data_IF_654030796888
#
_entry.id   IF_654030796888
#
_cell.length_a   1.000
_cell.length_b   1.000
_cell.length_c   1.000
_cell.angle_alpha   90.00
_cell.angle_beta   90.00
_cell.angle_gamma   90.00
#
_symmetry.space_group_name_H-M   'P 1'
#
loop_
_entity.id
_entity.type
_entity.pdbx_description
1 polymer ?
#
# COMPACT_ATOMS: atom_id res chain seq x y z
N UNK A 1 -21.65 8.07 3.03
CA UNK A 1 -21.94 7.23 1.59
C UNK A 1 -21.47 5.79 2.62
N UNK A 2 -22.38 4.69 1.78
CA UNK A 2 -22.25 3.62 2.66
C UNK A 2 -21.62 2.79 1.09
N UNK A 3 -20.49 3.52 0.77
CA UNK A 3 -19.79 2.86 -0.54
C UNK A 3 -18.45 1.49 -0.32
N UNK A 4 -18.14 0.45 -0.26
CA UNK A 4 -17.20 -0.16 -0.52
C UNK A 4 -15.96 0.30 -0.12
N UNK A 5 -14.86 -0.01 0.72
CA UNK A 5 -13.42 0.73 0.48
C UNK A 5 -12.56 -0.59 0.69
N UNK A 6 -11.62 0.14 -0.54
CA UNK A 6 -10.30 -0.88 -0.24
C UNK A 6 -8.87 -0.51 0.11
N UNK A 7 -8.28 -0.33 1.10
CA UNK A 7 -7.12 0.15 1.36
C UNK A 7 -6.20 -0.99 0.92
N UNK A 8 -5.06 -0.66 -0.36
CA UNK A 8 -4.69 -2.33 -0.65
C UNK A 8 -3.34 -2.10 -0.26
N UNK A 9 -3.03 -0.99 0.50
CA UNK A 9 -1.37 -0.94 1.21
C UNK A 9 -1.48 -1.89 2.84
N UNK A 10 -3.13 -1.69 2.97
CA UNK A 10 -3.14 -2.59 4.47
C UNK A 10 -3.34 -4.64 3.73
N UNK A 11 -3.43 -4.65 3.09
CA UNK A 11 -3.35 -6.02 2.27
C UNK A 11 -1.98 -6.23 2.56
N UNK A 12 -1.34 -5.68 2.05
CA UNK A 12 0.54 -5.91 2.02
C UNK A 12 0.85 -6.03 3.14
N UNK A 13 0.31 -4.67 4.42
CA UNK A 13 1.04 -5.06 5.11
C UNK A 13 0.57 -6.26 5.86
N UNK A 14 -0.85 -6.98 6.03
CA UNK A 14 -1.17 -8.07 6.48
C UNK A 14 -0.19 -9.48 6.25
N UNK A 15 -0.09 -9.07 4.65
CA UNK A 15 0.60 -10.02 4.57
C UNK A 15 2.11 -10.04 4.82
N UNK A 16 2.72 -9.08 5.35
CA UNK A 16 4.41 -8.72 5.54
C UNK A 16 3.46 -9.05 7.30
N UNK A 17 3.14 -8.88 8.12
CA UNK A 17 2.92 -9.10 9.53
C UNK A 17 2.55 -10.85 9.21
N UNK A 18 2.27 -11.60 8.31
CA UNK A 18 2.14 -13.12 8.20
C UNK A 18 3.63 -13.40 8.42
N UNK A 19 4.19 -13.08 7.41
CA UNK A 19 5.64 -13.39 7.22
C UNK A 19 6.43 -13.19 8.53
N UNK A 20 6.23 -11.97 9.41
CA UNK A 20 7.34 -11.67 10.74
C UNK A 20 6.86 -12.68 11.47
N UNK A 21 5.36 -13.35 11.41
CA UNK A 21 5.05 -14.04 12.73
C UNK A 21 5.37 -15.16 12.08
N UNK A 22 5.99 -15.53 11.39
CA UNK A 22 6.29 -16.81 10.61
C UNK A 22 7.59 -16.93 10.94
N UNK A 23 8.27 -16.30 10.90
CA UNK A 23 10.13 -15.35 11.16
C UNK A 23 10.53 -15.95 9.65
N UNK A 24 9.68 -15.38 8.81
CA UNK A 24 10.32 -15.32 7.36
C UNK A 24 11.30 -14.15 7.12
N UNK A 25 12.51 -14.63 6.48
CA UNK A 25 13.05 -13.72 6.37
C UNK A 25 12.43 -13.22 4.60
N UNK A 26 12.26 -11.37 4.92
CA UNK A 26 11.23 -11.17 3.71
C UNK A 26 12.48 -10.37 2.31
N UNK A 27 13.48 -10.62 2.54
CA UNK A 27 14.43 -9.88 2.21
C UNK A 27 14.80 -11.66 1.14
N UNK A 28 14.57 -12.75 1.34
CA UNK A 28 14.08 -13.84 0.45
C UNK A 28 13.14 -14.28 -0.21
N UNK A 29 12.80 -13.95 -1.09
CA UNK A 29 11.63 -13.76 -1.95
C UNK A 29 10.55 -15.14 -2.20
N UNK A 30 11.64 -16.33 -2.35
CA UNK A 30 11.63 -17.57 -2.24
C UNK A 30 10.58 -18.08 -1.03
N UNK A 31 11.31 -17.47 0.35
CA UNK A 31 10.53 -18.17 1.46
C UNK A 31 9.54 -17.35 1.47
N UNK A 32 9.06 -15.83 1.18
CA UNK A 32 7.66 -15.11 1.31
C UNK A 32 6.85 -15.69 0.09
N UNK A 33 6.96 -16.18 -1.21
CA UNK A 33 6.38 -16.87 -1.58
C UNK A 33 5.93 -17.88 -1.17
N UNK A 34 6.07 -18.51 -0.37
CA UNK A 34 6.10 -20.00 0.41
C UNK A 34 4.74 -20.04 1.23
N UNK A 35 4.33 -18.89 1.81
CA UNK A 35 3.62 -18.04 2.80
C UNK A 35 2.23 -17.68 2.24
N UNK A 36 2.49 -17.41 0.57
CA UNK A 36 1.67 -16.69 0.18
C UNK A 36 0.12 -17.46 -0.18
N UNK A 37 0.10 -18.85 -0.21
CA UNK A 37 -1.42 -19.69 -0.19
C UNK A 37 -1.99 -19.66 0.91
N UNK A 38 -1.73 -19.12 2.32
CA UNK A 38 -2.25 -19.25 3.73
C UNK A 38 -2.59 -17.98 4.04
N UNK A 39 -2.53 -16.40 2.76
CA UNK A 39 -3.28 -15.34 3.06
C UNK A 39 -4.58 -14.99 3.15
N UNK A 40 -5.27 -15.70 3.27
CA UNK A 40 -6.74 -15.45 2.15
C UNK A 40 -7.64 -15.90 4.06
N UNK A 41 -6.92 -15.93 4.95
CA UNK A 41 -7.55 -16.10 6.19
C UNK A 41 -7.42 -14.63 7.02
N UNK A 42 -6.19 -14.39 7.18
CA UNK A 42 -5.69 -13.34 8.23
C UNK A 42 -6.41 -11.76 7.91
N UNK A 43 -6.56 -11.25 6.71
CA UNK A 43 -6.60 -9.91 6.50
C UNK A 43 -8.15 -9.19 7.98
N UNK A 44 -9.07 -10.00 8.33
CA UNK A 44 -9.63 -8.84 9.15
C UNK A 44 -9.59 -9.40 10.19
N UNK A 45 -8.31 -10.12 10.50
CA UNK A 45 -8.17 -10.35 12.41
C UNK A 45 -7.53 -9.57 12.88
N UNK A 46 -6.50 -8.57 12.22
CA UNK A 46 -5.46 -8.38 12.68
C UNK A 46 -5.71 -6.91 13.22
N UNK A 47 -5.39 -5.79 13.90
CA UNK A 47 -5.37 -4.74 14.88
C UNK A 47 -5.07 -3.43 13.92
N UNK A 48 -5.55 -2.64 13.77
CA UNK A 48 -4.97 -1.35 12.90
C UNK A 48 -3.80 -0.90 13.29
N UNK A 49 -3.35 -1.18 15.08
CA UNK A 49 -2.32 -0.38 15.37
C UNK A 49 -0.91 -1.29 15.56
N UNK A 50 -1.24 -2.71 15.20
CA UNK A 50 0.21 -3.73 14.44
C UNK A 50 -0.06 -2.98 12.91
N UNK A 51 -1.04 -3.09 12.11
CA UNK A 51 -0.70 -2.59 10.33
C UNK A 51 -0.38 -1.36 10.13
N UNK A 52 -0.21 -0.25 10.85
CA UNK A 52 0.29 0.78 11.36
C UNK A 52 1.86 1.18 11.67
N UNK A 53 2.18 0.09 12.03
CA UNK A 53 3.64 -0.21 12.82
C UNK A 53 4.89 0.29 11.85
N UNK A 54 5.74 1.13 12.09
CA UNK A 54 6.59 1.51 10.85
C UNK A 54 7.56 -0.04 10.67
N UNK A 55 7.74 -1.19 10.88
CA UNK A 55 8.14 -2.08 10.80
C UNK A 55 7.21 -3.10 10.10
N UNK A 56 5.97 -3.11 10.21
CA UNK A 56 5.22 -3.72 8.83
C UNK A 56 5.04 -2.98 7.91
N UNK A 57 5.18 -1.47 7.58
CA UNK A 57 5.22 -0.23 6.87
C UNK A 57 6.38 -1.06 5.72
N UNK A 58 7.80 -0.51 6.49
CA UNK A 58 9.31 -1.73 5.72
C UNK A 58 9.23 -2.42 5.30
N UNK A 59 8.47 -3.85 5.93
CA UNK A 59 8.32 -5.02 5.63
C UNK A 59 7.47 -5.46 4.42
N UNK A 60 6.26 -3.96 4.22
CA UNK A 60 5.51 -4.30 2.83
C UNK A 60 5.76 -3.81 2.19
N UNK A 61 6.57 -3.19 2.00
CA UNK A 61 7.37 -2.10 0.76
C UNK A 61 8.26 -3.18 0.12
N UNK A 62 8.86 -3.74 1.39
CA UNK A 62 9.93 -4.54 0.54
C UNK A 62 9.22 -5.23 0.07
N UNK A 63 8.34 -6.37 0.75
CA UNK A 63 7.76 -7.64 -0.24
C UNK A 63 6.82 -7.33 -1.16
N UNK A 64 6.27 -6.35 -1.18
CA UNK A 64 5.78 -5.36 -2.63
C UNK A 64 6.48 -5.31 -4.12
N UNK A 65 7.54 -5.60 -3.87
CA UNK A 65 8.51 -5.63 -5.17
C UNK A 65 8.82 -6.81 -5.92
N UNK A 66 8.04 -7.97 -4.75
CA UNK A 66 7.73 -9.52 -5.31
C UNK A 66 6.93 -9.89 -6.37
N UNK A 67 7.07 -10.19 -7.52
CA UNK A 67 6.19 -10.66 -8.32
C UNK A 67 4.85 -11.50 -7.83
N UNK A 68 5.12 -12.21 -7.62
CA UNK A 68 4.11 -13.47 -7.44
C UNK A 68 3.16 -12.97 -5.83
N UNK A 69 4.08 -12.24 -5.38
CA UNK A 69 3.02 -11.54 -4.15
C UNK A 69 2.21 -10.32 -4.60
N UNK A 70 2.53 -9.61 -5.81
CA UNK A 70 1.51 -8.68 -6.47
C UNK A 70 0.86 -9.56 -6.66
N UNK A 71 1.03 -10.36 -8.39
CA UNK A 71 -0.03 -11.06 -8.84
C UNK A 71 -1.25 -11.49 -7.93
N UNK A 72 -0.69 -12.02 -6.81
CA UNK A 72 -1.61 -12.31 -5.90
C UNK A 72 -2.23 -11.62 -5.09
N UNK A 73 -2.28 -10.00 -4.77
CA UNK A 73 -2.80 -9.24 -4.58
C UNK A 73 -3.40 -8.43 -5.38
N UNK A 74 -3.12 -8.13 -6.57
CA UNK A 74 -3.80 -7.91 -7.91
C UNK A 74 -5.33 -8.59 -7.75
N UNK A 75 -4.86 -9.74 -7.43
CA UNK A 75 -6.09 -10.81 -8.17
C UNK A 75 -7.07 -10.43 -7.23
N UNK A 76 -6.80 -10.56 -6.31
CA UNK A 76 -7.68 -10.11 -4.57
C UNK A 76 -8.21 -9.26 -5.04
N UNK A 77 -8.02 -7.58 -5.34
CA UNK A 77 -7.88 -6.74 -5.55
C UNK A 77 -8.98 -6.34 -6.64
N UNK A 78 -8.65 -6.83 -7.75
CA UNK A 78 -9.49 -6.63 -8.71
C UNK A 78 -11.12 -7.94 -8.41
N UNK A 79 -10.94 -8.85 -7.93
CA UNK A 79 -12.40 -9.84 -7.66
C UNK A 79 -13.04 -9.12 -6.08
N UNK A 80 -12.43 -7.88 -5.74
CA UNK A 80 -13.02 -7.44 -4.48
C UNK A 80 -13.96 -5.99 -5.43
N UNK A 81 -13.29 -5.65 -6.22
CA UNK A 81 -13.61 -4.00 -7.12
C UNK A 81 -15.29 -4.79 -8.24
N UNK A 82 -14.58 -5.98 -8.52
CA UNK A 82 -15.89 -6.35 -9.70
C UNK A 82 -17.06 -6.92 -8.87
N UNK A 83 -16.92 -7.56 -7.55
CA UNK A 83 -17.71 -8.00 -6.93
C UNK A 83 -19.21 -6.61 -5.87
N UNK A 84 -18.08 -5.93 -5.35
CA UNK A 84 -18.65 -4.94 -4.58
C UNK A 84 -18.39 -3.93 -5.15
N UNK A 85 -17.92 -3.39 -6.52
CA UNK A 85 -17.20 -1.89 -6.64
C UNK A 85 -16.91 -0.86 -5.56
N UNK A 86 -16.73 0.14 -5.42
CA UNK A 86 -16.25 1.09 -4.58
C UNK A 86 -15.30 2.07 -4.96
N UNK A 87 -14.45 2.23 -3.62
CA UNK A 87 -13.11 3.03 -3.64
C UNK A 87 -11.96 2.25 -3.47
N UNK A 88 -11.06 2.15 -4.55
CA UNK A 88 -9.59 1.30 -4.60
C UNK A 88 -8.80 2.04 -4.00
N UNK A 89 -7.98 2.00 -2.82
CA UNK A 89 -6.67 3.24 -2.43
C UNK A 89 -5.93 2.24 -2.95
N UNK A 90 -4.81 3.02 -3.29
CA UNK A 90 -3.21 1.95 -3.50
C UNK A 90 -2.36 3.47 -4.53
N UNK A 91 -0.98 2.66 -4.64
CA UNK A 91 0.13 3.62 -5.50
C UNK A 91 -0.31 3.38 -6.90
N UNK A 92 -0.88 2.05 -7.51
CA UNK A 92 -0.26 1.43 -8.83
C UNK A 92 -2.20 1.05 -9.42
N UNK A 93 -2.99 1.47 -8.23
CA UNK A 93 -4.53 1.43 -8.76
C UNK A 93 -4.53 1.62 -10.29
N UNK A 94 -4.72 2.87 -10.17
CA UNK A 94 -5.37 3.77 -11.67
C UNK A 94 -4.27 2.94 -12.75
N UNK A 95 -2.94 2.75 -12.63
CA UNK A 95 -2.08 2.20 -13.82
C UNK A 95 -2.03 1.03 -14.10
N UNK A 96 -2.23 -0.34 -12.82
CA UNK A 96 -2.13 -1.59 -13.38
C UNK A 96 -2.99 -2.28 -12.48
N UNK A 97 -3.90 -1.88 -11.36
CA UNK A 97 -5.00 -2.93 -11.16
C UNK A 97 -6.48 -2.51 -11.74
N UNK A 98 -6.91 -1.16 -11.96
CA UNK A 98 -8.29 -1.03 -12.18
C UNK A 98 -7.39 -0.20 -13.75
N UNK A 99 -6.55 -0.23 -14.90
CA UNK A 99 -6.39 0.86 -15.76
C UNK A 99 -7.56 1.70 -16.60
N UNK A 100 -8.85 0.40 -16.82
CA UNK A 100 -9.50 0.64 -17.54
C UNK A 100 -11.03 1.70 -16.89
N UNK A 101 -10.82 1.74 -15.61
CA UNK A 101 -12.02 2.40 -14.53
C UNK A 101 -11.76 4.00 -15.55
N UNK A 102 -13.37 4.39 -15.29
CA UNK A 102 -13.49 5.68 -15.66
C UNK A 102 -13.04 6.70 -14.86
N UNK A 103 -13.01 6.15 -13.31
CA UNK A 103 -13.14 7.40 -12.24
C UNK A 103 -11.81 7.44 -11.95
N UNK A 104 -10.63 8.00 -12.11
CA UNK A 104 -9.10 7.56 -11.69
C UNK A 104 -8.97 9.15 -10.81
N UNK A 105 -8.24 9.19 -9.75
CA UNK A 105 -7.83 10.40 -8.66
C UNK A 105 -6.49 10.21 -7.99
N UNK A 106 -5.38 11.34 -8.61
CA UNK A 106 -4.01 11.04 -8.00
C UNK A 106 -4.09 11.97 -7.30
N UNK A 107 -3.95 11.41 -5.52
CA UNK A 107 -4.12 12.22 -4.48
C UNK A 107 -1.91 12.52 -4.13
N UNK A 108 -1.84 13.93 -4.00
CA UNK A 108 -0.68 13.72 -3.62
C UNK A 108 -0.42 15.08 -2.88
N UNK A 109 0.74 14.89 -2.29
CA UNK A 109 1.12 16.26 -1.21
C UNK A 109 2.77 16.24 -1.31
N UNK A 110 3.30 17.31 -0.69
CA UNK A 110 4.77 17.82 -0.36
C UNK A 110 5.24 17.02 0.22
N UNK A 111 6.22 16.19 0.30
CA UNK A 111 7.18 15.33 1.17
C UNK A 111 6.92 16.10 2.65
N UNK A 112 7.35 17.05 2.87
CA UNK A 112 7.64 17.96 4.39
C UNK A 112 5.95 17.67 5.16
N UNK A 113 4.87 17.72 3.99
CA UNK A 113 3.60 17.73 4.83
C UNK A 113 3.30 15.99 5.13
N UNK A 114 3.88 15.41 4.40
CA UNK A 114 3.35 13.57 4.55
C UNK A 114 4.51 12.95 5.51
N UNK A 115 5.26 13.84 6.02
CA UNK A 115 6.33 13.24 7.17
C UNK A 115 5.53 14.08 8.45
N UNK A 116 5.01 15.13 8.09
CA UNK A 116 4.52 15.91 9.11
C UNK A 116 2.92 15.06 9.51
N UNK A 117 2.24 14.95 8.77
CA UNK A 117 1.23 13.84 8.86
C UNK A 117 1.83 12.32 9.32
N UNK A 118 2.95 11.60 9.07
CA UNK A 118 3.09 10.66 9.40
C UNK A 118 3.75 10.85 10.83
N UNK A 119 4.40 11.76 11.22
CA UNK A 119 4.59 12.39 12.58
C UNK A 119 4.08 12.34 13.54
N UNK A 120 2.72 13.36 13.06
CA UNK A 120 1.52 13.18 14.06
C UNK A 120 0.95 11.66 14.05
N UNK A 121 0.64 11.01 13.18
CA UNK A 121 0.10 9.65 13.48
C UNK A 121 0.90 8.68 14.64
N UNK A 122 1.93 8.38 14.55
CA UNK A 122 2.89 7.68 15.19
C UNK A 122 3.76 8.39 16.33
N UNK A 123 4.04 9.75 16.13
CA UNK A 123 4.43 9.88 17.50
C UNK A 123 6.27 9.66 17.26
N UNK A 124 6.58 9.41 16.46
CA UNK A 124 8.46 8.55 16.30
C UNK A 124 9.14 9.98 15.80
N UNK A 125 10.34 9.57 15.21
CA UNK A 125 11.35 10.02 14.97
C UNK A 125 11.15 11.25 13.67
N UNK A 126 11.60 11.88 13.62
CA UNK A 126 11.14 12.72 12.47
C UNK A 126 11.87 12.33 11.03
N UNK A 127 13.10 12.55 11.52
CA UNK A 127 14.40 12.62 10.93
C UNK A 127 14.30 10.85 9.98
N UNK A 128 13.32 9.88 11.11
CA UNK A 128 13.26 8.37 10.81
C UNK A 128 12.06 8.52 9.83
N UNK A 129 11.74 8.81 9.93
CA UNK A 129 10.18 9.16 9.24
C UNK A 129 10.56 9.80 7.86
N UNK A 130 11.06 10.68 7.43
CA UNK A 130 11.52 11.46 6.26
C UNK A 130 12.25 10.30 5.47
N UNK A 131 13.53 9.75 6.04
CA UNK A 131 14.50 8.74 5.44
C UNK A 131 13.30 7.74 4.94
N UNK A 132 12.56 6.89 5.57
CA UNK A 132 11.71 6.16 5.82
C UNK A 132 10.80 6.26 4.33
N UNK A 133 10.22 7.46 4.00
CA UNK A 133 9.02 8.08 3.52
C UNK A 133 9.47 7.75 1.64
N UNK A 134 11.18 8.58 2.18
CA UNK A 134 11.91 8.29 0.53
C UNK A 134 12.25 7.15 0.29
N UNK A 135 12.63 6.59 0.76
CA UNK A 135 13.35 5.21 0.75
C UNK A 135 12.05 4.27 -0.13
N UNK A 136 10.91 4.55 0.56
CA UNK A 136 9.49 3.54 0.32
C UNK A 136 8.81 4.31 -1.35
N UNK A 137 8.99 5.78 -1.31
CA UNK A 137 8.74 6.52 -2.83
C UNK A 137 9.71 6.37 -3.51
N UNK A 138 11.06 5.64 -3.59
CA UNK A 138 12.02 5.11 -4.37
C UNK A 138 11.66 3.99 -4.32
N UNK A 139 11.15 3.22 -4.00
CA UNK A 139 11.41 1.76 -4.28
C UNK A 139 10.30 1.90 -5.01
N UNK A 140 8.81 2.06 -4.72
CA UNK A 140 7.31 2.33 -5.42
C UNK A 140 7.45 3.10 -6.46
N UNK A 141 8.56 3.44 -7.15
CA UNK A 141 8.96 4.37 -8.12
C UNK A 141 9.70 3.69 -9.23
N UNK A 142 10.51 2.91 -8.47
CA UNK A 142 12.01 2.29 -9.33
C UNK A 142 11.46 0.34 -9.80
N UNK A 143 10.54 0.47 -8.62
CA UNK A 143 10.33 -1.66 -8.55
C UNK A 143 10.18 -1.69 -10.04
N UNK A 144 10.00 -2.89 -10.42
CA UNK A 144 10.57 -3.32 -11.56
C UNK A 144 8.55 -3.89 -12.11
N UNK A 145 7.99 -4.12 -11.18
CA UNK A 145 6.65 -4.43 -11.17
C UNK A 145 5.65 -3.52 -10.88
N UNK A 146 4.50 -2.91 -11.65
CA UNK A 146 3.76 -2.04 -11.89
C UNK A 146 4.43 -0.96 -10.82
N UNK A 147 5.24 -0.02 -11.23
CA UNK A 147 5.74 0.87 -10.54
C UNK A 147 4.90 2.01 -10.24
N UNK A 148 4.79 2.67 -9.38
CA UNK A 148 3.99 3.89 -9.00
C UNK A 148 4.51 5.10 -10.52
N UNK A 149 3.00 5.10 -10.88
CA UNK A 149 3.14 6.32 -12.50
C UNK A 149 2.03 6.93 -12.11
N UNK A 150 2.02 8.51 -12.69
CA UNK A 150 0.79 9.23 -12.90
C UNK A 150 0.19 8.36 -13.99
N UNK A 151 -1.04 8.30 -14.23
CA UNK A 151 -2.05 8.08 -15.11
C UNK A 151 -2.54 9.36 -16.16
N UNK A 152 -2.27 9.84 -16.97
CA UNK A 152 -2.44 10.48 -17.47
C UNK A 152 -3.85 11.28 -18.01
N UNK A 153 -4.71 9.94 -17.46
CA UNK A 153 -6.41 10.25 -17.71
C UNK A 153 -6.83 10.30 -15.72
N UNK A 154 -5.82 10.29 -14.78
CA UNK A 154 -6.43 10.69 -13.30
C UNK A 154 -6.31 12.09 -13.60
N UNK A 155 -7.03 12.37 -12.60
CA UNK A 155 -7.37 13.96 -11.93
C UNK A 155 -6.42 13.91 -10.90
N UNK A 156 -5.63 15.04 -11.06
CA UNK A 156 -4.53 15.16 -9.49
C UNK A 156 -5.03 15.71 -8.73
N UNK A 157 -5.10 15.88 -7.11
CA UNK A 157 -5.70 16.39 -6.28
C UNK A 157 -4.38 16.36 -5.36
N UNK A 158 -4.07 18.13 -5.69
CA UNK A 158 -2.60 18.39 -4.16
C UNK A 158 -3.30 18.50 -2.53
N UNK A 159 -3.00 17.37 -1.85
CA UNK A 159 -3.45 17.89 -0.82
C UNK A 159 -2.88 18.40 0.30
N UNK A 160 -1.70 19.15 -0.67
CA UNK A 160 -1.07 19.93 0.62
C UNK A 160 -1.44 20.58 1.68
N UNK A 161 -2.33 21.59 1.48
CA UNK A 161 -2.83 22.13 2.19
C UNK A 161 -4.28 22.19 2.36
N UNK A 162 -4.75 20.62 2.44
CA UNK A 162 -6.51 20.26 2.63
C UNK A 162 -6.19 19.65 4.07
N UNK A 163 -7.31 19.83 4.86
CA UNK A 163 -7.44 18.58 5.70
C UNK A 163 -8.55 17.32 5.53
N UNK A 164 -8.54 16.39 6.40
CA UNK A 164 -9.42 15.42 5.82
C UNK A 164 -10.64 15.42 5.37
N UNK A 165 -11.27 16.78 5.76
CA UNK A 165 -12.86 17.40 5.25
C UNK A 165 -13.13 18.34 4.17
N UNK A 166 -11.93 18.72 4.21
CA UNK A 166 -11.39 19.28 2.44
C UNK A 166 -11.08 18.42 1.48
#
# INVERSE_FOLDING_TARGET
FNIPYLDTGKMYRAFSYLCLMKNININEEREVEKVLPEYNEIFPCISLDILNSEEIGRSASIISQYKKVRDKMVSLQRDFGIRNGGVVEGRDTTTFVFPETPFKFYLYAKKEVRVWRRYNQIKGNWGKIAIDIEERDKRDRERKFAPLRFSGEAIPIDSSNLNEKE
#
